data_IF_054240119294
#
_entry.id   IF_054240119294
#
_cell.length_a   1.000
_cell.length_b   1.000
_cell.length_c   1.000
_cell.angle_alpha   90.00
_cell.angle_beta   90.00
_cell.angle_gamma   90.00
#
_symmetry.space_group_name_H-M   'P 1'
#
loop_
_entity.id
_entity.type
_entity.pdbx_description
1 polymer ?
#
# COMPACT_ATOMS: atom_id res chain seq x y z
N UNK A 1 -4.03 -7.69 -15.78
CA UNK A 1 -3.47 -7.66 -14.41
C UNK A 1 -4.42 -8.91 -13.26
N UNK A 2 -3.72 -8.65 -12.00
CA UNK A 2 -4.25 -9.90 -11.14
C UNK A 2 -4.16 -9.26 -10.25
N UNK A 3 -4.81 -9.70 -8.97
CA UNK A 3 -5.29 -9.41 -7.54
C UNK A 3 -4.52 -10.09 -6.41
N UNK A 4 -3.27 -9.44 -5.99
CA UNK A 4 -2.19 -10.07 -4.89
C UNK A 4 -3.27 -10.01 -3.82
N UNK A 5 -3.38 -11.34 -3.04
CA UNK A 5 -4.49 -11.82 -2.16
C UNK A 5 -3.31 -13.46 -1.23
N UNK A 6 -3.46 -12.74 0.16
CA UNK A 6 -1.96 -13.57 0.78
C UNK A 6 -1.27 -14.11 0.12
N UNK A 7 -0.45 -13.28 -0.34
CA UNK A 7 1.06 -13.30 -1.07
C UNK A 7 1.02 -13.61 -2.87
N UNK A 8 -0.05 -14.40 -3.46
CA UNK A 8 -0.03 -14.74 -4.24
C UNK A 8 -0.69 -13.78 -5.80
N UNK A 9 -0.55 -14.14 -6.90
CA UNK A 9 -1.50 -13.22 -7.81
C UNK A 9 -2.42 -14.50 -7.96
N UNK A 10 -3.98 -13.48 -8.34
CA UNK A 10 -5.38 -14.75 -8.51
C UNK A 10 -5.92 -13.59 -9.25
N UNK A 11 -7.00 -14.85 -9.99
CA UNK A 11 -8.04 -14.22 -10.72
C UNK A 11 -9.54 -13.78 -9.84
N UNK A 12 -10.18 -13.01 -9.94
CA UNK A 12 -11.22 -13.05 -9.05
C UNK A 12 -12.12 -14.94 -9.16
N UNK A 13 -12.68 -15.09 -8.45
CA UNK A 13 -13.28 -16.14 -8.22
C UNK A 13 -14.34 -17.03 -9.04
N UNK A 14 -15.39 -15.57 -9.60
CA UNK A 14 -15.84 -15.93 -11.08
C UNK A 14 -15.33 -15.32 -11.85
N UNK A 15 -13.82 -14.98 -11.89
CA UNK A 15 -13.32 -14.78 -14.18
C UNK A 15 -13.56 -13.42 -14.15
N UNK A 16 -14.85 -13.20 -13.62
CA UNK A 16 -15.01 -11.36 -14.20
C UNK A 16 -13.62 -10.66 -14.40
N UNK A 17 -13.96 -9.69 -15.01
CA UNK A 17 -12.83 -8.30 -15.45
C UNK A 17 -13.58 -6.71 -15.42
N UNK A 18 -12.88 -5.84 -14.99
CA UNK A 18 -13.09 -4.43 -15.46
C UNK A 18 -12.08 -4.16 -16.46
N UNK A 19 -12.77 -3.56 -17.58
CA UNK A 19 -12.09 -2.86 -18.26
C UNK A 19 -11.23 -1.35 -18.05
N UNK A 20 -10.02 -1.35 -17.99
CA UNK A 20 -9.19 0.39 -17.68
C UNK A 20 -9.15 0.77 -18.89
N UNK A 21 -10.07 2.09 -18.70
CA UNK A 21 -9.78 3.21 -20.14
C UNK A 21 -9.13 4.15 -19.82
N UNK A 22 -8.24 4.59 -20.57
CA UNK A 22 -7.59 5.81 -20.47
C UNK A 22 -8.42 6.69 -20.81
N UNK A 23 -8.34 7.59 -19.98
CA UNK A 23 -9.42 8.77 -20.28
C UNK A 23 -9.29 10.47 -20.81
N UNK A 24 -7.70 10.27 -21.44
CA UNK A 24 -7.66 10.80 -22.48
C UNK A 24 -7.79 9.96 -23.89
N UNK A 25 -7.93 9.25 -23.81
CA UNK A 25 -8.45 8.69 -25.64
C UNK A 25 -9.16 7.86 -26.18
N UNK A 26 -9.88 7.63 -24.34
CA UNK A 26 -11.31 6.58 -24.40
C UNK A 26 -10.84 5.64 -25.15
N UNK A 27 -9.25 4.70 -24.99
CA UNK A 27 -8.84 3.16 -25.38
C UNK A 27 -8.93 2.38 -24.06
N UNK A 28 -9.16 1.29 -24.11
CA UNK A 28 -9.16 -0.25 -23.20
C UNK A 28 -7.27 -0.45 -22.96
N UNK A 29 -6.62 0.17 -21.91
CA UNK A 29 -5.35 -0.03 -22.27
C UNK A 29 -5.02 -1.73 -21.00
N UNK A 30 -5.79 -1.67 -20.32
CA UNK A 30 -5.64 -3.05 -19.86
C UNK A 30 -6.98 -3.58 -18.88
N UNK A 31 -7.04 -4.67 -18.56
CA UNK A 31 -7.84 -5.52 -17.93
C UNK A 31 -7.50 -5.84 -16.45
N UNK A 32 -8.65 -5.36 -15.17
CA UNK A 32 -8.29 -5.83 -13.81
C UNK A 32 -9.82 -7.24 -13.64
N UNK A 33 -9.11 -7.99 -12.38
CA UNK A 33 -10.16 -8.43 -11.73
C UNK A 33 -11.37 -7.97 -11.49
N UNK A 34 -12.47 -8.39 -11.39
CA UNK A 34 -13.24 -8.05 -10.83
C UNK A 34 -13.84 -8.83 -9.46
N UNK A 35 -13.39 -7.83 -8.11
CA UNK A 35 -13.42 -9.08 -7.10
C UNK A 35 -14.57 -9.47 -6.53
N UNK A 36 -15.23 -10.72 -6.44
CA UNK A 36 -16.27 -11.13 -5.74
C UNK A 36 -16.08 -10.78 -4.34
N UNK A 37 -17.47 -11.10 -3.46
CA UNK A 37 -17.44 -10.90 -1.79
C UNK A 37 -16.60 -11.75 -1.38
N UNK A 38 -16.66 -12.86 -2.11
CA UNK A 38 -15.96 -13.88 -1.21
C UNK A 38 -14.10 -13.76 -1.14
N UNK A 39 -13.81 -13.41 -2.48
CA UNK A 39 -12.55 -12.76 -3.10
C UNK A 39 -12.27 -11.73 -1.61
N UNK A 40 -13.19 -10.53 -1.43
CA UNK A 40 -12.96 -10.03 -0.21
C UNK A 40 -12.67 -10.20 0.76
N UNK A 41 -13.96 -11.09 1.28
CA UNK A 41 -13.89 -11.74 2.52
C UNK A 41 -12.41 -12.80 2.84
N UNK A 42 -11.95 -13.55 1.76
CA UNK A 42 -10.68 -14.33 1.82
C UNK A 42 -9.70 -13.52 1.76
N UNK A 43 -9.31 -12.14 1.41
CA UNK A 43 -8.09 -11.07 0.98
C UNK A 43 -8.21 -10.72 2.69
N UNK A 44 -9.32 -10.16 3.69
CA UNK A 44 -9.78 -9.98 4.61
C UNK A 44 -9.26 -11.16 5.60
N UNK A 45 -9.32 -11.58 5.56
CA UNK A 45 -8.93 -13.19 6.70
C UNK A 45 -7.47 -13.02 6.73
N UNK A 46 -6.81 -13.22 5.29
CA UNK A 46 -5.18 -13.29 5.23
C UNK A 46 -4.60 -12.06 5.45
N UNK A 47 -5.34 -11.05 5.52
CA UNK A 47 -4.98 -9.39 6.12
C UNK A 47 -4.72 -9.41 7.53
N UNK A 48 -6.31 -10.10 8.04
CA UNK A 48 -5.75 -10.18 9.65
C UNK A 48 -4.60 -11.27 10.56
N UNK A 49 -4.11 -12.53 9.31
CA UNK A 49 -3.23 -13.35 10.11
C UNK A 49 -1.61 -12.52 9.59
N UNK A 50 -1.62 -11.79 8.76
CA UNK A 50 -0.81 -11.53 8.21
C UNK A 50 0.01 -10.05 8.93
N UNK A 51 -1.21 -9.19 9.43
CA UNK A 51 -1.09 -8.36 10.05
C UNK A 51 -0.45 -8.80 11.78
N UNK A 52 -0.48 -10.11 12.10
CA UNK A 52 -0.08 -10.42 13.68
C UNK A 52 1.26 -10.83 12.97
N UNK A 53 1.90 -11.54 11.89
CA UNK A 53 3.00 -11.83 11.29
C UNK A 53 3.66 -10.50 11.12
N UNK A 54 3.32 -9.20 10.45
CA UNK A 54 4.05 -8.37 10.38
C UNK A 54 4.23 -7.44 12.23
N UNK A 55 3.06 -7.99 13.01
CA UNK A 55 3.85 -6.69 14.32
C UNK A 55 4.59 -7.51 14.91
N UNK A 56 5.19 -8.90 14.61
CA UNK A 56 6.10 -9.72 15.40
C UNK A 56 7.40 -8.86 15.09
N UNK A 57 7.19 -8.73 13.53
CA UNK A 57 8.34 -8.41 13.34
C UNK A 57 9.28 -7.29 14.07
N UNK A 58 10.99 -7.32 14.17
CA UNK A 58 11.04 -6.07 14.84
C UNK A 58 11.55 -4.91 14.23
N UNK A 59 11.24 -3.81 14.29
CA UNK A 59 11.01 -2.58 14.15
C UNK A 59 12.33 -2.33 13.00
N UNK A 60 13.02 -2.54 13.18
CA UNK A 60 14.47 -1.68 12.34
C UNK A 60 14.70 -2.95 11.56
N UNK A 61 13.97 -4.23 11.57
CA UNK A 61 13.69 -5.43 9.75
C UNK A 61 12.51 -4.62 9.05
N UNK A 62 11.35 -4.30 9.92
CA UNK A 62 9.95 -3.79 9.17
C UNK A 62 10.81 -2.52 8.28
N UNK A 63 11.89 -1.47 9.08
CA UNK A 63 12.30 -0.38 8.31
C UNK A 63 13.02 -0.58 7.34
N UNK A 64 14.18 -1.84 7.60
CA UNK A 64 14.91 -2.27 6.17
C UNK A 64 14.22 -2.87 4.94
N UNK A 65 12.93 -3.24 5.46
CA UNK A 65 12.19 -4.03 4.26
C UNK A 65 11.22 -3.13 3.35
N UNK A 66 10.80 -2.00 4.10
CA UNK A 66 10.29 -0.47 3.91
C UNK A 66 11.48 0.19 2.75
N UNK A 67 12.58 0.26 3.65
CA UNK A 67 13.57 1.51 2.43
C UNK A 67 14.10 0.33 1.42
N UNK A 68 14.04 -0.73 1.53
CA UNK A 68 14.06 -1.84 0.10
C UNK A 68 13.06 -1.11 -0.94
N UNK A 69 11.68 -1.81 -0.01
CA UNK A 69 10.67 -0.95 -0.86
C UNK A 69 10.60 0.19 -1.80
N UNK A 70 11.18 1.58 -1.11
CA UNK A 70 11.24 2.73 -1.92
C UNK A 70 12.46 2.51 -2.46
N UNK A 71 13.63 1.89 -2.63
CA UNK A 71 14.84 1.88 -3.81
C UNK A 71 14.06 1.17 -4.96
N UNK A 72 13.43 0.09 -5.07
CA UNK A 72 12.10 -0.88 -5.74
C UNK A 72 11.68 0.18 -6.43
N UNK A 73 10.81 1.32 -5.97
CA UNK A 73 9.78 2.17 -6.05
C UNK A 73 10.66 2.97 -7.42
N UNK A 74 12.23 3.98 -6.78
CA UNK A 74 12.66 4.25 -7.71
C UNK A 74 12.97 4.11 -8.68
N UNK A 75 13.85 2.42 -8.61
CA UNK A 75 14.67 1.47 -9.70
C UNK A 75 13.58 1.21 -10.84
N UNK A 76 12.24 1.34 -10.56
CA UNK A 76 11.19 1.32 -11.40
C UNK A 76 10.28 2.46 -11.66
N UNK A 77 10.71 3.77 -11.71
CA UNK A 77 10.29 5.14 -11.66
C UNK A 77 9.22 4.93 -13.38
N UNK A 78 10.03 4.63 -14.13
CA UNK A 78 9.65 4.63 -15.63
C UNK A 78 8.41 4.14 -15.85
N UNK A 79 8.56 2.85 -15.47
CA UNK A 79 7.53 1.54 -15.66
C UNK A 79 6.32 1.96 -15.04
N UNK A 80 6.48 2.21 -13.78
CA UNK A 80 5.36 2.54 -13.14
C UNK A 80 4.47 3.88 -13.27
N UNK A 81 5.22 5.19 -13.59
CA UNK A 81 4.75 6.35 -14.23
C UNK A 81 4.08 5.98 -15.37
N UNK A 82 4.47 5.14 -16.03
CA UNK A 82 3.56 4.80 -17.72
C UNK A 82 2.44 4.10 -16.90
N UNK A 83 2.51 3.45 -16.46
CA UNK A 83 0.67 2.74 -16.12
C UNK A 83 0.09 3.74 -15.56
N UNK A 84 0.23 4.41 -14.11
CA UNK A 84 -0.12 5.71 -14.19
C UNK A 84 -0.36 6.40 -15.25
N UNK A 85 0.15 6.99 -15.97
CA UNK A 85 -0.01 7.46 -17.66
C UNK A 85 -1.36 7.14 -17.87
N UNK A 86 -1.30 5.93 -18.31
CA UNK A 86 -2.17 5.17 -19.13
C UNK A 86 -3.40 5.40 -19.21
N UNK A 87 -3.85 4.57 -17.08
CA UNK A 87 -4.93 4.54 -16.40
C UNK A 87 -5.19 5.73 -16.14
N UNK A 88 -4.57 6.37 -15.65
CA UNK A 88 -5.03 8.48 -15.31
C UNK A 88 -5.13 9.29 -15.83
N UNK A 89 -4.43 9.11 -17.10
CA UNK A 89 -4.83 10.21 -18.22
C UNK A 89 -3.85 11.47 -17.80
N UNK A 90 -2.95 11.35 -16.99
CA UNK A 90 -2.04 12.14 -16.77
C UNK A 90 -0.70 12.02 -17.61
N UNK A 91 -0.25 13.85 -17.14
CA UNK A 91 0.91 14.00 -17.74
C UNK A 91 2.06 13.18 -17.06
N UNK A 92 3.10 12.33 -17.99
CA UNK A 92 4.19 11.57 -17.94
C UNK A 92 4.96 12.05 -16.43
N UNK A 93 5.18 13.52 -16.80
CA UNK A 93 5.99 13.89 -15.95
C UNK A 93 5.41 14.16 -14.64
N UNK A 94 4.09 14.48 -14.17
CA UNK A 94 3.43 14.40 -13.05
C UNK A 94 3.62 12.78 -12.46
N UNK A 95 3.48 12.00 -13.34
CA UNK A 95 3.51 10.39 -12.61
C UNK A 95 4.76 10.26 -12.27
N UNK A 96 6.20 10.74 -12.37
CA UNK A 96 7.04 10.43 -12.41
C UNK A 96 7.25 10.91 -11.13
N UNK A 97 6.83 12.32 -10.48
CA UNK A 97 6.76 13.25 -9.62
C UNK A 97 6.16 12.61 -8.63
N UNK A 98 4.72 11.82 -8.82
CA UNK A 98 3.90 11.03 -8.08
C UNK A 98 4.26 9.97 -7.42
N UNK A 99 5.33 8.83 -8.26
CA UNK A 99 6.02 7.73 -8.27
C UNK A 99 7.25 8.32 -7.00
N UNK A 100 8.45 9.31 -7.23
CA UNK A 100 9.50 9.51 -6.12
C UNK A 100 8.57 10.54 -5.19
N UNK A 101 7.98 10.83 -4.74
CA UNK A 101 6.84 11.36 -3.53
C UNK A 101 6.49 10.16 -2.87
N UNK A 102 6.28 9.14 -3.41
CA UNK A 102 5.96 8.04 -2.94
C UNK A 102 7.04 6.83 -2.07
N UNK A 103 8.04 7.37 -2.94
CA UNK A 103 9.34 6.51 -2.09
C UNK A 103 9.92 7.61 -0.97
N UNK A 104 10.16 9.28 -1.11
CA UNK A 104 10.27 9.66 -0.17
C UNK A 104 9.54 9.84 0.71
N UNK A 105 7.84 9.50 0.99
CA UNK A 105 6.86 9.34 2.17
C UNK A 105 7.59 7.81 2.80
N UNK A 106 7.80 7.19 2.21
CA UNK A 106 8.04 5.88 3.07
C UNK A 106 9.40 6.04 4.13
N UNK A 107 10.24 6.82 3.16
CA UNK A 107 11.77 7.09 3.94
C UNK A 107 11.20 8.27 5.06
N UNK A 108 10.48 8.91 4.69
CA UNK A 108 9.77 10.04 6.55
C UNK A 108 8.99 9.46 7.50
N UNK A 109 8.06 8.49 7.17
CA UNK A 109 7.74 7.14 8.00
C UNK A 109 8.84 6.28 8.82
N UNK A 110 9.43 5.92 7.92
CA UNK A 110 10.22 5.06 8.60
C UNK A 110 11.35 5.73 9.92
N UNK A 111 11.69 6.92 9.46
CA UNK A 111 12.86 7.80 9.95
C UNK A 111 11.74 7.92 11.43
N UNK A 112 10.40 8.44 11.06
CA UNK A 112 9.36 9.23 11.96
C UNK A 112 9.46 8.05 12.83
N UNK A 113 8.93 6.44 12.42
CA UNK A 113 9.03 5.54 13.54
C UNK A 113 10.17 4.92 14.74
N UNK A 114 11.48 5.61 14.67
CA UNK A 114 11.98 5.40 15.85
C UNK A 114 11.98 6.73 16.83
N UNK A 115 11.10 7.78 16.79
CA UNK A 115 11.05 8.66 17.32
C UNK A 115 9.45 8.35 18.19
N UNK A 116 8.71 7.53 17.38
CA UNK A 116 7.14 6.96 18.27
C UNK A 116 7.47 6.71 19.28
N UNK A 117 7.70 7.46 20.61
CA UNK A 117 7.44 7.02 22.00
C UNK A 117 6.04 7.23 22.32
N UNK A 118 5.99 6.68 23.73
CA UNK A 118 4.71 6.65 24.54
C UNK A 118 5.03 7.97 25.33
N UNK A 119 3.07 8.55 25.60
CA UNK A 119 3.54 9.75 26.32
C UNK A 119 3.21 9.36 27.78
N UNK A 120 3.98 9.47 28.55
CA UNK A 120 3.56 9.54 30.18
C UNK A 120 2.55 11.12 30.72
N UNK A 121 1.31 10.66 30.93
CA UNK A 121 0.74 11.84 31.71
C UNK A 121 1.24 12.77 33.17
N UNK A 122 1.87 13.69 33.43
CA UNK A 122 2.16 13.48 34.81
C UNK A 122 1.07 13.27 35.81
N UNK A 123 0.98 12.80 36.34
CA UNK A 123 0.13 11.91 37.75
C UNK A 123 -0.20 13.23 38.87
N UNK A 124 -1.25 13.92 38.62
CA UNK A 124 -1.30 15.21 39.90
C UNK A 124 -1.85 14.47 40.67
N UNK A 125 -2.17 13.06 41.41
CA UNK A 125 -2.00 13.34 42.43
C UNK A 125 -3.58 13.00 42.77
N UNK A 126 -4.98 13.23 41.82
CA UNK A 126 -6.05 12.52 41.90
C UNK A 126 -6.66 11.60 41.44
N UNK A 127 -6.40 10.79 41.59
CA UNK A 127 -7.11 9.59 41.22
C UNK A 127 -8.30 9.02 42.22
N UNK A 128 -8.95 10.26 41.76
CA UNK A 128 -10.84 9.62 42.24
C UNK A 128 -11.14 8.41 41.12
N UNK A 129 -10.81 7.01 42.31
CA UNK A 129 -12.18 6.18 41.91
C UNK A 129 -13.14 6.25 41.96
N UNK A 130 -14.14 6.47 40.70
CA UNK A 130 -15.35 6.40 40.70
C UNK A 130 -15.58 4.93 40.51
N UNK A 131 -16.26 4.36 41.71
CA UNK A 131 -16.83 3.48 41.22
C UNK A 131 -17.86 2.80 40.35
#
# INVERSE_FOLDING_TARGET
MQMLIGGKFVDSSDRATIDIVNPATGRVVDTVPAATLEDLDRAISLAVVGQKEWDAVPLHEKMRILEKYACLVEEHVEEIAQVMCEEGGKPMEQCRTEVYANAAIFRIYCAAAYTFYGKTLPYNGEARSQG
#
